data_IF_706811484385
#
_entry.id   IF_706811484385
#
_cell.length_a   1.000
_cell.length_b   1.000
_cell.length_c   1.000
_cell.angle_alpha   90.00
_cell.angle_beta   90.00
_cell.angle_gamma   90.00
#
_symmetry.space_group_name_H-M   'P 1'
#
loop_
_entity.id
_entity.type
_entity.pdbx_description
1 polymer ?
#
# COMPACT_ATOMS: atom_id res chain seq x y z
N UNK A 1 1.54 -28.47 11.13
CA UNK A 1 0.99 -27.76 10.87
C UNK A 1 1.50 -26.50 10.15
N UNK A 2 2.41 -26.95 8.95
CA UNK A 2 2.90 -26.41 7.85
C UNK A 2 2.37 -25.83 6.65
N UNK A 3 2.44 -24.25 6.55
CA UNK A 3 1.91 -23.91 4.91
C UNK A 3 2.89 -24.29 4.00
N UNK A 4 2.48 -25.02 2.95
CA UNK A 4 3.11 -25.13 1.98
C UNK A 4 3.57 -23.68 1.84
N UNK A 5 4.59 -24.10 0.84
CA UNK A 5 5.50 -22.72 0.39
C UNK A 5 4.72 -21.93 -0.68
N UNK A 6 3.67 -22.62 -1.55
CA UNK A 6 2.56 -21.61 -2.41
C UNK A 6 1.75 -21.42 -1.21
N UNK A 7 1.04 -21.44 -0.04
CA UNK A 7 0.26 -21.18 0.92
C UNK A 7 0.85 -20.20 1.78
N UNK A 8 2.20 -20.20 1.61
CA UNK A 8 3.17 -18.97 2.36
C UNK A 8 3.13 -17.84 1.93
N UNK A 9 3.16 -18.18 0.20
CA UNK A 9 3.44 -17.08 -0.56
C UNK A 9 1.70 -16.26 -0.80
N UNK A 10 0.38 -17.61 -1.19
CA UNK A 10 -0.55 -16.42 -1.24
C UNK A 10 -1.10 -15.61 0.45
N UNK A 11 -0.38 -16.46 1.33
CA UNK A 11 -1.08 -15.47 2.68
C UNK A 11 -0.26 -14.24 2.45
N UNK A 12 1.42 -13.88 1.67
CA UNK A 12 2.15 -12.67 2.13
C UNK A 12 1.27 -12.03 0.75
N UNK A 13 0.90 -12.24 -0.32
CA UNK A 13 0.37 -11.93 -1.44
C UNK A 13 -1.09 -11.25 -0.88
N UNK A 14 -1.95 -11.83 0.06
CA UNK A 14 -3.18 -11.42 0.57
C UNK A 14 -3.01 -10.22 1.87
N UNK A 15 -2.12 -10.69 2.75
CA UNK A 15 -1.53 -9.55 3.90
C UNK A 15 -0.98 -8.20 3.02
N UNK A 16 -0.46 -8.50 1.59
CA UNK A 16 -0.16 -7.32 1.17
C UNK A 16 -1.36 -6.39 0.32
N UNK A 17 -1.48 -7.31 -0.01
CA UNK A 17 -3.35 -6.27 -0.78
C UNK A 17 -3.81 -5.69 0.31
N UNK A 18 -4.18 -6.56 1.62
CA UNK A 18 -4.58 -5.80 2.98
C UNK A 18 -4.34 -4.66 3.27
N UNK A 19 -2.93 -4.61 3.17
CA UNK A 19 -2.01 -3.37 3.71
C UNK A 19 -2.20 -2.29 3.00
N UNK A 20 -2.34 -2.70 1.42
CA UNK A 20 -2.42 -1.61 0.44
C UNK A 20 -3.57 -0.82 0.68
N UNK A 21 -4.53 -1.81 0.79
CA UNK A 21 -6.36 -1.37 1.00
C UNK A 21 -6.00 -0.27 1.86
N UNK A 22 -5.88 -0.54 3.27
CA UNK A 22 -5.82 0.10 4.11
C UNK A 22 -4.60 1.38 4.12
N UNK A 23 -3.76 1.48 3.19
CA UNK A 23 -2.86 2.79 3.30
C UNK A 23 -3.96 3.96 2.42
N UNK A 24 -4.39 3.28 1.42
CA UNK A 24 -5.43 3.29 0.36
C UNK A 24 -6.51 4.23 1.25
N UNK A 25 -7.10 4.08 2.27
CA UNK A 25 -8.20 4.09 3.05
C UNK A 25 -7.58 5.40 3.87
N UNK A 26 -6.10 5.27 4.64
CA UNK A 26 -5.48 6.19 5.44
C UNK A 26 -5.21 7.58 4.35
N UNK A 27 -4.99 7.17 3.36
CA UNK A 27 -4.74 8.32 2.33
C UNK A 27 -5.69 9.36 1.81
N UNK A 28 -6.70 8.45 2.05
CA UNK A 28 -8.56 9.25 1.26
C UNK A 28 -8.77 10.18 2.66
N UNK A 29 -8.49 9.12 3.86
CA UNK A 29 -8.55 10.27 5.10
C UNK A 29 -8.02 11.38 5.20
N UNK A 30 -6.72 11.10 4.75
CA UNK A 30 -5.72 12.53 5.51
C UNK A 30 -6.44 13.92 5.12
N UNK A 31 -5.82 14.96 6.01
CA UNK A 31 -6.85 15.70 5.64
C UNK A 31 -5.30 17.02 5.47
N UNK A 32 -3.96 16.21 5.27
CA UNK A 32 -2.59 17.67 5.62
C UNK A 32 -2.17 16.96 4.69
N UNK A 33 -1.91 17.36 3.45
CA UNK A 33 -0.30 16.93 2.75
C UNK A 33 1.02 16.06 3.00
N UNK A 34 0.85 16.70 4.32
CA UNK A 34 2.21 15.93 4.88
C UNK A 34 1.85 14.89 5.18
N UNK A 35 0.69 14.26 5.70
CA UNK A 35 0.41 12.90 6.03
C UNK A 35 0.36 12.47 4.93
N UNK A 36 -0.36 12.54 4.02
CA UNK A 36 -0.33 11.96 2.55
C UNK A 36 0.90 11.97 1.72
N UNK A 37 1.83 12.60 1.93
CA UNK A 37 3.13 12.23 1.93
C UNK A 37 3.75 11.01 2.64
N UNK A 38 3.50 10.73 3.94
CA UNK A 38 4.48 9.86 4.66
C UNK A 38 3.58 8.45 4.18
N UNK A 39 1.93 8.49 3.72
CA UNK A 39 1.16 7.43 3.54
C UNK A 39 1.78 6.82 1.97
N UNK A 40 1.37 7.79 0.70
CA UNK A 40 2.49 7.21 -0.18
C UNK A 40 3.76 6.78 -0.67
N UNK A 41 4.69 7.37 0.62
CA UNK A 41 5.95 6.87 0.86
C UNK A 41 5.94 5.33 1.16
N UNK A 42 5.20 4.80 2.27
CA UNK A 42 4.80 3.69 3.04
C UNK A 42 4.00 2.66 2.03
N UNK A 43 3.27 3.43 0.92
CA UNK A 43 2.92 2.21 -0.30
C UNK A 43 3.46 2.00 -0.78
N UNK A 44 4.31 2.76 -1.38
CA UNK A 44 6.01 2.81 -2.81
C UNK A 44 6.85 1.54 -1.71
N UNK A 45 7.12 1.74 -0.63
CA UNK A 45 7.34 0.60 0.20
C UNK A 45 7.04 -1.07 0.11
N UNK A 46 6.11 -0.81 -0.20
CA UNK A 46 4.93 -2.38 0.52
C UNK A 46 4.79 -2.81 -0.77
N UNK A 47 4.31 -1.79 -2.17
CA UNK A 47 4.66 -2.10 -3.39
C UNK A 47 4.92 -1.25 -4.03
N UNK A 48 6.14 -1.17 -4.97
CA UNK A 48 6.70 -0.11 -5.82
C UNK A 48 5.13 -0.20 -7.19
N UNK A 49 5.09 -0.88 -7.54
CA UNK A 49 3.92 -1.15 -8.87
C UNK A 49 2.22 -0.74 -8.50
N UNK A 50 2.33 -0.20 -7.22
CA UNK A 50 0.43 0.44 -6.42
C UNK A 50 1.26 1.70 -6.15
N UNK A 51 1.39 2.43 -6.88
CA UNK A 51 1.88 4.16 -6.54
C UNK A 51 0.14 4.58 -6.61
N UNK A 52 0.17 4.89 -5.04
CA UNK A 52 -1.11 6.46 -5.05
C UNK A 52 0.35 7.51 -5.25
N UNK A 53 -0.14 7.71 -7.03
CA UNK A 53 0.28 9.13 -7.06
C UNK A 53 -0.14 9.89 -6.13
N UNK A 54 0.79 10.83 -5.78
CA UNK A 54 0.71 11.95 -5.31
C UNK A 54 1.37 13.35 -5.90
N UNK A 55 0.51 13.65 -7.46
CA UNK A 55 0.55 14.59 -8.50
C UNK A 55 -0.85 14.59 -8.75
N UNK A 56 -1.39 15.63 -8.93
CA UNK A 56 -2.65 15.66 -10.35
C UNK A 56 -1.74 15.61 -11.47
N UNK A 57 -2.02 14.33 -12.51
CA UNK A 57 -0.98 14.80 -13.71
C UNK A 57 -1.19 15.63 -14.51
N UNK A 58 -0.09 16.33 -13.99
CA UNK A 58 0.27 18.16 -15.05
C UNK A 58 1.83 17.77 -14.50
N UNK A 59 3.14 17.97 -15.14
CA UNK A 59 3.78 18.84 -15.45
C UNK A 59 5.04 18.24 -15.90
#
# INVERSE_FOLDING_TARGET
MGRIERQRELARRRSRKVKIQKLRTRFAAAKTDADKAVIADKLFRVSPFAPLTLEPAAQ
#
